data_IF_245106176524
#
_entry.id   IF_245106176524
#
_cell.length_a   1.000
_cell.length_b   1.000
_cell.length_c   1.000
_cell.angle_alpha   90.00
_cell.angle_beta   90.00
_cell.angle_gamma   90.00
#
_symmetry.space_group_name_H-M   'P 1'
#
loop_
_entity.id
_entity.type
_entity.pdbx_description
1 polymer ?
#
# COMPACT_ATOMS: atom_id res chain seq x y z
N UNK A 1 -20.03 12.07 -24.27
CA UNK A 1 -18.98 12.25 -23.81
C UNK A 1 -18.28 13.24 -22.97
N UNK A 2 -17.43 12.66 -21.88
CA UNK A 2 -17.07 13.71 -20.85
C UNK A 2 -16.29 14.63 -21.61
N UNK A 3 -16.53 16.33 -21.13
CA UNK A 3 -15.93 17.11 -22.25
C UNK A 3 -14.21 17.08 -21.46
N UNK A 4 -13.09 17.65 -22.29
CA UNK A 4 -11.74 17.58 -21.89
C UNK A 4 -11.12 18.31 -20.71
N UNK A 5 -11.72 19.28 -20.79
CA UNK A 5 -12.07 20.54 -19.35
C UNK A 5 -12.56 19.37 -17.81
N UNK A 6 -13.53 18.84 -17.92
CA UNK A 6 -14.13 17.47 -17.10
C UNK A 6 -12.85 16.74 -16.79
N UNK A 7 -12.30 15.93 -17.66
CA UNK A 7 -11.38 14.97 -17.23
C UNK A 7 -10.25 14.95 -16.29
N UNK A 8 -9.79 16.87 -17.17
CA UNK A 8 -8.78 17.18 -16.11
C UNK A 8 -8.76 17.25 -14.84
N UNK A 9 -10.21 17.84 -14.59
CA UNK A 9 -10.48 18.07 -12.95
C UNK A 9 -10.73 16.44 -12.54
N UNK A 10 -11.39 15.46 -12.69
CA UNK A 10 -11.46 14.80 -12.21
C UNK A 10 -10.55 13.46 -11.92
N UNK A 11 -9.20 13.60 -13.07
CA UNK A 11 -8.34 13.43 -12.76
C UNK A 11 -7.02 13.85 -11.72
N UNK A 12 -7.67 14.97 -11.79
CA UNK A 12 -6.69 15.71 -10.63
C UNK A 12 -7.62 15.38 -9.02
N UNK A 13 -8.26 15.04 -8.97
CA UNK A 13 -9.56 15.01 -7.47
C UNK A 13 -8.94 13.48 -7.21
N UNK A 14 -8.68 12.32 -8.50
CA UNK A 14 -8.59 11.40 -8.56
C UNK A 14 -7.05 11.19 -8.13
N UNK A 15 -5.87 11.79 -8.16
CA UNK A 15 -4.73 11.94 -7.59
C UNK A 15 -4.70 12.89 -6.36
N UNK A 16 -5.11 13.38 -6.00
CA UNK A 16 -5.48 13.86 -4.41
C UNK A 16 -5.46 12.72 -3.52
N UNK A 17 -6.80 12.17 -3.85
CA UNK A 17 -7.24 10.82 -3.54
C UNK A 17 -6.15 9.84 -3.48
N UNK A 18 -4.98 9.63 -4.24
CA UNK A 18 -4.22 8.43 -4.20
C UNK A 18 -2.83 9.20 -3.48
N UNK A 19 -2.48 10.76 -3.51
CA UNK A 19 -1.83 11.30 -2.11
C UNK A 19 -2.74 11.17 -0.91
N UNK A 20 -3.89 11.01 -0.49
CA UNK A 20 -4.56 10.85 0.44
C UNK A 20 -4.43 9.26 1.09
N UNK A 21 -4.18 8.37 -0.20
CA UNK A 21 -4.44 6.89 0.53
C UNK A 21 -3.33 6.68 0.13
N UNK A 22 -2.12 7.30 0.05
CA UNK A 22 -0.50 7.14 -0.10
C UNK A 22 0.04 7.03 1.63
N UNK A 23 -0.77 8.80 1.72
CA UNK A 23 -0.62 9.10 3.30
C UNK A 23 -0.95 8.42 4.61
N UNK A 24 -2.50 7.54 4.17
CA UNK A 24 -2.89 6.39 5.23
C UNK A 24 -2.28 5.49 5.00
N UNK A 25 -1.22 4.93 4.29
CA UNK A 25 -0.21 3.88 3.80
C UNK A 25 0.96 4.08 4.67
N UNK A 26 1.15 5.73 4.66
CA UNK A 26 2.37 6.02 5.82
C UNK A 26 1.91 6.30 6.81
N UNK A 27 0.86 6.66 7.28
CA UNK A 27 0.18 6.66 8.96
C UNK A 27 -0.07 5.03 9.48
N UNK A 28 -0.52 4.87 8.70
CA UNK A 28 -0.90 3.11 9.02
C UNK A 28 0.59 2.15 9.32
N UNK A 29 1.25 2.60 8.53
CA UNK A 29 2.53 1.88 8.59
C UNK A 29 3.46 2.30 9.76
N UNK A 30 3.10 3.59 10.39
CA UNK A 30 3.93 4.24 12.01
C UNK A 30 3.11 3.56 12.91
N UNK A 31 1.72 3.50 12.72
CA UNK A 31 0.42 3.53 13.85
C UNK A 31 0.90 1.72 14.06
N UNK A 32 1.06 0.42 13.01
CA UNK A 32 1.77 -0.94 12.84
C UNK A 32 3.30 -0.51 13.76
N UNK A 33 4.01 -0.08 13.73
CA UNK A 33 5.46 0.02 13.79
C UNK A 33 5.97 0.82 15.32
N UNK A 34 4.55 1.31 16.01
CA UNK A 34 4.74 1.89 17.15
C UNK A 34 3.81 0.87 18.18
N UNK A 35 3.32 -0.26 17.57
CA UNK A 35 2.47 -0.84 18.20
C UNK A 35 1.04 -0.30 18.51
N UNK A 36 0.59 0.56 18.12
CA UNK A 36 -0.35 1.74 18.39
C UNK A 36 -1.53 1.35 18.14
N UNK A 37 -1.91 -0.10 17.22
CA UNK A 37 -3.12 -0.66 16.73
C UNK A 37 -4.70 -0.91 17.48
N UNK A 38 -4.13 -1.21 18.57
CA UNK A 38 -4.78 -1.61 19.65
C UNK A 38 -5.81 -0.29 20.74
N UNK A 39 -4.87 0.62 20.69
CA UNK A 39 -4.98 1.62 21.47
C UNK A 39 -6.24 2.07 21.89
N UNK A 40 -7.40 1.98 20.86
CA UNK A 40 -8.57 2.84 20.74
C UNK A 40 -9.44 1.39 20.83
N UNK A 41 -9.82 0.67 21.86
CA UNK A 41 -10.66 -0.16 21.78
C UNK A 41 -12.16 -0.70 21.51
N UNK A 42 -12.77 0.83 21.92
CA UNK A 42 -14.22 0.95 21.28
C UNK A 42 -14.26 1.43 20.07
N UNK A 43 -14.89 0.89 19.07
CA UNK A 43 -15.73 1.26 17.96
C UNK A 43 -16.44 2.41 17.74
N UNK A 44 -16.24 3.50 17.41
CA UNK A 44 -16.77 4.89 17.83
C UNK A 44 -17.15 5.47 16.08
N UNK A 45 -17.58 4.61 15.36
CA UNK A 45 -18.29 5.16 13.88
C UNK A 45 -18.02 6.11 13.37
N UNK A 46 -18.79 7.14 14.25
CA UNK A 46 -19.73 8.58 14.27
C UNK A 46 -18.98 9.51 14.95
N UNK A 47 -19.24 9.19 16.24
CA UNK A 47 -18.40 10.24 17.24
C UNK A 47 -17.31 10.46 17.31
N UNK A 48 -16.38 9.54 17.48
CA UNK A 48 -14.73 9.11 17.17
C UNK A 48 -14.12 10.23 16.20
N UNK A 49 -14.65 10.88 15.62
CA UNK A 49 -13.72 12.56 15.18
C UNK A 49 -13.39 13.39 15.68
N UNK A 50 -13.83 13.14 17.51
CA UNK A 50 -13.62 14.09 18.41
C UNK A 50 -13.01 13.25 19.44
N UNK A 51 -11.58 14.10 19.47
CA UNK A 51 -10.61 13.07 20.55
C UNK A 51 -10.63 12.94 22.07
N UNK A 52 -10.64 12.26 22.64
CA UNK A 52 -10.93 13.27 24.57
C UNK A 52 -10.22 14.16 24.68
N UNK A 53 -11.33 15.21 25.13
CA UNK A 53 -11.25 16.40 25.53
C UNK A 53 -10.77 16.91 27.07
N UNK A 54 -11.63 15.60 27.64
CA UNK A 54 -11.09 15.92 29.09
C UNK A 54 -10.52 15.11 29.86
N UNK A 55 -9.98 15.25 31.16
CA UNK A 55 -8.96 14.41 31.92
C UNK A 55 -9.57 13.41 32.30
N UNK A 56 -11.21 13.72 32.36
CA UNK A 56 -12.26 12.17 32.80
C UNK A 56 -12.06 11.25 31.59
N UNK A 57 -12.43 11.80 30.03
CA UNK A 57 -12.73 10.85 28.95
C UNK A 57 -11.11 10.55 28.89
N UNK A 58 -9.70 10.75 29.03
CA UNK A 58 -8.90 10.44 29.20
C UNK A 58 -8.56 9.25 29.51
N UNK A 59 -8.82 9.30 30.89
CA UNK A 59 -8.78 8.50 32.11
C UNK A 59 -9.96 7.34 31.49
N UNK A 60 -10.99 7.39 31.29
CA UNK A 60 -12.53 5.99 30.92
C UNK A 60 -11.33 5.65 29.39
N UNK A 61 -10.73 6.40 28.61
CA UNK A 61 -9.98 5.25 27.43
C UNK A 61 -8.93 4.57 27.88
N UNK A 62 -8.16 5.39 28.48
CA UNK A 62 -7.02 4.06 29.22
C UNK A 62 -7.24 2.87 30.20
N UNK A 63 -8.90 3.56 30.66
CA UNK A 63 -9.18 2.13 31.22
C UNK A 63 -9.32 1.16 30.81
N UNK A 64 -9.74 1.29 29.91
CA UNK A 64 -10.16 0.47 28.70
C UNK A 64 -9.41 -0.36 27.95
N UNK A 65 -8.00 0.49 27.62
CA UNK A 65 -6.99 -0.13 27.42
C UNK A 65 -6.32 -0.79 28.80
N UNK A 66 -6.45 -0.48 29.52
CA UNK A 66 -5.70 -1.51 30.26
C UNK A 66 -6.51 -3.07 30.79
N UNK A 67 -7.60 -3.14 30.15
CA UNK A 67 -8.42 -4.20 30.13
C UNK A 67 -7.57 -5.36 28.92
N UNK A 68 -7.00 -5.12 27.37
CA UNK A 68 -6.72 -5.66 26.77
C UNK A 68 -5.48 -6.47 27.08
N UNK A 69 -5.05 -7.51 26.63
CA UNK A 69 -3.82 -8.33 27.08
C UNK A 69 -2.41 -7.50 26.10
N UNK A 70 -2.59 -6.71 25.47
CA UNK A 70 -1.49 -5.62 24.89
C UNK A 70 -1.15 -5.21 26.30
N UNK A 71 -1.64 -4.71 26.81
CA UNK A 71 -1.55 -3.97 28.37
C UNK A 71 -0.78 -4.68 28.79
N UNK A 72 -0.92 -5.85 29.68
CA UNK A 72 -0.87 -7.14 30.59
C UNK A 72 -0.03 -7.49 30.34
N UNK A 73 0.70 -7.95 28.94
CA UNK A 73 1.48 -8.63 28.65
C UNK A 73 2.67 -7.51 28.11
N UNK A 74 2.64 -6.53 27.75
CA UNK A 74 3.73 -5.58 26.78
C UNK A 74 3.83 -4.52 27.73
N UNK A 75 2.46 -3.39 27.63
CA UNK A 75 2.87 -2.66 28.14
C UNK A 75 2.50 -2.05 29.57
N UNK A 76 2.95 -3.19 30.85
CA UNK A 76 2.32 -3.19 32.08
C UNK A 76 3.01 -2.07 33.24
N UNK A 77 2.31 -1.29 33.62
CA UNK A 77 2.16 -0.14 34.44
C UNK A 77 2.81 1.20 33.56
N UNK A 78 2.55 0.96 31.91
CA UNK A 78 2.38 2.52 31.59
C UNK A 78 1.87 3.30 32.24
N UNK A 79 2.19 5.05 31.90
CA UNK A 79 1.49 5.91 32.25
C UNK A 79 0.29 6.31 31.27
N UNK A 80 -0.31 7.09 31.51
CA UNK A 80 -1.46 7.85 30.78
C UNK A 80 -0.81 8.84 29.50
N UNK A 81 0.13 9.18 29.53
CA UNK A 81 1.39 9.72 29.35
C UNK A 81 1.83 9.26 27.98
N UNK A 82 2.30 8.48 28.09
CA UNK A 82 2.99 7.24 27.52
C UNK A 82 1.41 6.69 26.20
N UNK A 83 0.52 6.32 27.07
CA UNK A 83 -0.99 5.62 26.33
C UNK A 83 -1.34 6.82 25.38
N UNK A 84 -1.18 8.13 25.56
CA UNK A 84 -1.65 9.04 24.80
C UNK A 84 -0.70 8.99 23.33
N UNK A 85 0.55 8.31 23.72
CA UNK A 85 1.18 8.95 22.47
C UNK A 85 0.88 7.71 21.36
N UNK A 86 0.82 6.26 21.83
CA UNK A 86 -0.05 5.27 21.16
C UNK A 86 -1.24 5.86 20.62
N UNK A 87 -2.11 6.32 21.23
CA UNK A 87 -3.71 6.89 20.89
C UNK A 87 -3.68 7.95 20.24
N UNK A 88 -2.36 8.55 19.72
CA UNK A 88 -2.36 9.18 18.72
C UNK A 88 -2.09 8.91 17.19
N UNK A 89 -1.72 8.06 17.12
CA UNK A 89 -1.39 7.54 16.12
C UNK A 89 -2.60 6.52 15.50
N UNK A 90 -3.26 5.93 16.32
CA UNK A 90 -4.02 5.49 15.98
C UNK A 90 -5.83 6.54 15.61
N UNK A 91 -5.69 7.25 16.45
CA UNK A 91 -6.59 8.29 15.89
C UNK A 91 -6.67 8.49 14.76
N UNK A 92 -5.25 9.57 14.98
CA UNK A 92 -4.94 10.18 12.95
C UNK A 92 -5.02 8.91 12.16
N UNK A 93 -4.88 7.78 12.48
CA UNK A 93 -4.87 6.66 11.42
C UNK A 93 -5.86 6.40 10.79
N UNK A 94 -7.46 6.68 11.98
CA UNK A 94 -9.07 6.40 11.74
C UNK A 94 -9.24 7.67 11.46
N UNK A 95 -8.86 8.67 11.77
CA UNK A 95 -9.99 10.03 11.32
C UNK A 95 -9.37 10.24 10.33
N UNK A 96 -8.21 9.87 9.14
CA UNK A 96 -7.48 9.82 7.86
C UNK A 96 -8.58 9.14 7.46
N UNK A 97 -8.62 7.79 7.54
CA UNK A 97 -9.30 7.04 6.94
C UNK A 97 -11.08 7.56 6.40
N UNK A 98 -11.72 8.53 7.69
CA UNK A 98 -13.20 8.61 7.41
C UNK A 98 -13.12 10.02 6.16
N UNK A 99 -11.68 11.05 6.80
CA UNK A 99 -11.96 12.15 5.48
C UNK A 99 -11.48 11.58 3.95
N UNK A 100 -10.87 10.00 4.00
CA UNK A 100 -10.44 9.50 2.64
C UNK A 100 -11.80 9.60 2.10
N UNK A 101 -13.18 9.14 2.89
CA UNK A 101 -14.52 8.67 2.91
C UNK A 101 -14.84 10.16 2.42
N UNK A 102 -14.90 11.37 2.37
CA UNK A 102 -15.38 11.92 2.66
C UNK A 102 -14.73 12.99 1.00
N UNK A 103 -13.89 12.60 1.09
CA UNK A 103 -12.91 13.15 0.23
C UNK A 103 -12.97 12.75 -1.27
N UNK A 104 -13.55 11.24 -0.93
CA UNK A 104 -14.19 10.61 -2.31
C UNK A 104 -15.50 10.79 -2.61
N UNK A 105 -16.36 10.95 -1.37
CA UNK A 105 -17.98 10.63 -1.62
C UNK A 105 -18.36 12.42 -2.24
N UNK A 106 -18.29 13.41 -1.62
CA UNK A 106 -18.48 14.50 -1.83
C UNK A 106 -18.30 15.20 -3.38
N UNK A 107 -16.89 15.02 -3.67
CA UNK A 107 -16.36 14.99 -5.35
C UNK A 107 -17.76 14.30 -6.20
N UNK A 108 -17.63 12.96 -5.98
CA UNK A 108 -17.93 11.55 -6.53
C UNK A 108 -19.53 11.83 -6.83
N UNK A 109 -20.78 12.81 -5.97
CA UNK A 109 -21.84 12.78 -6.14
C UNK A 109 -21.73 14.02 -6.40
N UNK A 110 -20.91 15.19 -6.48
CA UNK A 110 -21.29 16.21 -7.14
C UNK A 110 -20.96 16.16 -8.76
N UNK A 111 -20.10 15.17 -9.17
CA UNK A 111 -19.47 14.75 -10.95
C UNK A 111 -21.19 14.21 -11.32
N UNK A 112 -21.28 13.33 -10.12
CA UNK A 112 -22.54 12.23 -11.05
C UNK A 112 -23.63 13.23 -11.21
N UNK A 113 -24.39 14.33 -10.50
CA UNK A 113 -25.07 15.09 -10.14
C UNK A 113 -25.57 16.30 -11.44
N UNK A 114 -24.12 16.86 -11.94
CA UNK A 114 -23.86 17.75 -12.69
C UNK A 114 -23.46 17.17 -14.08
N UNK A 115 -24.03 15.57 -13.89
CA UNK A 115 -24.02 14.81 -15.41
C UNK A 115 -22.31 14.47 -16.48
N UNK A 116 -21.33 14.98 -15.33
CA UNK A 116 -20.00 15.09 -16.04
C UNK A 116 -19.52 13.59 -16.01
N UNK A 117 -20.17 12.53 -15.37
CA UNK A 117 -19.63 11.21 -15.77
C UNK A 117 -20.11 10.47 -17.08
N UNK A 118 -19.40 9.56 -17.61
CA UNK A 118 -20.37 8.87 -18.41
C UNK A 118 -20.79 7.74 -17.41
N UNK A 119 -21.92 6.68 -17.50
CA UNK A 119 -22.31 5.59 -17.10
C UNK A 119 -21.42 4.77 -16.92
N UNK A 120 -20.18 4.19 -17.56
CA UNK A 120 -18.83 3.17 -17.59
C UNK A 120 -17.86 4.14 -16.45
N UNK A 121 -17.77 5.59 -16.72
CA UNK A 121 -16.91 6.01 -15.23
C UNK A 121 -17.15 6.09 -14.00
N UNK A 122 -18.90 6.24 -14.26
CA UNK A 122 -19.19 6.41 -12.69
C UNK A 122 -19.47 5.09 -12.29
N UNK A 123 -19.67 3.72 -12.90
CA UNK A 123 -20.09 2.29 -12.67
C UNK A 123 -18.36 2.26 -11.76
N UNK A 124 -17.36 2.42 -12.31
CA UNK A 124 -15.77 2.66 -11.87
C UNK A 124 -15.64 3.33 -10.45
N UNK A 125 -16.11 4.21 -10.63
CA UNK A 125 -15.94 5.32 -9.50
C UNK A 125 -16.69 4.63 -8.72
N UNK A 126 -18.38 4.11 -8.66
CA UNK A 126 -19.13 3.68 -7.65
C UNK A 126 -18.39 2.44 -6.95
N UNK A 127 -18.04 1.30 -8.04
CA UNK A 127 -16.93 0.27 -7.45
C UNK A 127 -15.30 0.49 -6.43
N UNK A 128 -15.19 1.65 -6.51
CA UNK A 128 -14.18 2.45 -5.89
C UNK A 128 -14.98 2.62 -4.54
N UNK A 129 -15.87 3.20 -4.54
CA UNK A 129 -16.66 3.48 -3.31
C UNK A 129 -17.29 2.58 -2.58
N UNK A 130 -17.45 1.71 -2.63
CA UNK A 130 -17.69 0.38 -2.72
C UNK A 130 -16.59 -1.03 -1.92
N UNK A 131 -15.20 -0.81 -2.38
CA UNK A 131 -13.87 -1.12 -2.27
C UNK A 131 -13.52 -0.44 -1.07
N UNK A 132 -13.73 1.25 -1.00
CA UNK A 132 -13.26 1.99 -0.08
C UNK A 132 -14.06 1.55 1.18
N UNK A 133 -15.52 1.17 1.41
CA UNK A 133 -16.36 0.73 1.98
C UNK A 133 -15.65 -0.86 2.71
N UNK A 134 -15.47 -1.67 1.67
CA UNK A 134 -14.85 -3.22 2.46
C UNK A 134 -13.38 -2.78 2.70
N UNK A 135 -12.60 -1.76 2.88
CA UNK A 135 -11.29 -1.48 3.32
C UNK A 135 -11.41 -0.98 4.80
N UNK A 136 -12.56 -0.23 4.95
CA UNK A 136 -12.92 -0.15 6.47
C UNK A 136 -13.43 -1.37 7.29
N UNK A 137 -14.08 -1.72 6.68
CA UNK A 137 -14.40 -3.01 7.16
C UNK A 137 -13.35 -4.00 7.31
N UNK A 138 -12.21 -4.03 6.34
CA UNK A 138 -11.33 -5.38 6.92
C UNK A 138 -10.28 -4.12 7.89
N UNK A 139 -10.27 -3.35 8.33
CA UNK A 139 -9.83 -2.65 9.01
C UNK A 139 -10.61 -2.67 10.38
N UNK A 140 -11.93 -2.31 10.16
CA UNK A 140 -12.24 -2.94 11.73
C UNK A 140 -12.27 -4.51 12.12
N UNK A 141 -11.89 -5.50 11.21
CA UNK A 141 -12.19 -6.83 11.20
C UNK A 141 -9.77 -7.40 11.81
N UNK A 142 -9.56 -6.42 11.08
CA UNK A 142 -8.06 -6.53 11.99
C UNK A 142 -7.78 -6.02 13.31
N UNK A 143 -8.11 -5.40 13.89
CA UNK A 143 -8.48 -4.34 15.31
C UNK A 143 -9.01 -5.10 15.91
N UNK A 144 -10.46 -5.94 16.00
CA UNK A 144 -11.29 -6.57 16.16
C UNK A 144 -10.46 -8.04 16.87
N UNK A 145 -9.86 -8.25 16.17
CA UNK A 145 -8.75 -9.32 16.30
C UNK A 145 -7.94 -9.37 17.69
N UNK A 146 -7.25 -8.68 17.72
CA UNK A 146 -6.34 -7.91 18.39
C UNK A 146 -6.52 -7.70 20.39
N UNK A 147 -8.08 -7.36 20.65
CA UNK A 147 -8.67 -6.80 21.49
C UNK A 147 -8.82 -8.15 22.33
N UNK A 148 -9.34 -9.10 22.22
CA UNK A 148 -9.35 -10.72 22.74
C UNK A 148 -8.26 -11.36 23.12
N UNK A 149 -7.60 -12.04 22.11
CA UNK A 149 -7.02 -13.10 22.12
C UNK A 149 -5.43 -12.90 21.93
N UNK A 150 -4.57 -11.74 21.46
CA UNK A 150 -3.69 -11.52 21.07
C UNK A 150 -3.03 -9.93 21.85
N UNK A 151 -1.87 -9.76 21.89
CA UNK A 151 -1.23 -8.29 22.15
C UNK A 151 -0.91 -7.58 20.95
N UNK A 152 -1.14 -8.01 19.50
CA UNK A 152 -1.23 -7.08 18.55
C UNK A 152 -2.01 -7.65 17.23
N UNK A 153 -1.97 -7.11 16.12
CA UNK A 153 -2.66 -7.23 15.29
C UNK A 153 -2.04 -8.45 14.53
N UNK A 154 -3.07 -9.30 14.10
CA UNK A 154 -2.26 -10.40 12.86
C UNK A 154 -2.06 -10.10 11.94
N UNK A 155 -0.72 -10.91 11.21
CA UNK A 155 0.22 -10.13 10.52
C UNK A 155 -0.46 -10.78 9.23
N UNK A 156 -1.42 -11.79 9.08
CA UNK A 156 -2.36 -11.95 7.83
C UNK A 156 -3.13 -10.97 7.92
N UNK A 157 -4.08 -10.02 8.53
CA UNK A 157 -4.75 -9.16 8.74
C UNK A 157 -4.11 -8.02 8.32
N UNK A 158 -3.22 -7.53 8.60
CA UNK A 158 -2.59 -6.64 8.15
C UNK A 158 -2.29 -6.52 7.00
N UNK A 159 -1.44 -7.88 5.86
CA UNK A 159 -1.33 -7.99 5.08
C UNK A 159 -2.52 -7.93 3.96
N UNK A 160 -3.53 -8.26 4.01
CA UNK A 160 -4.52 -8.57 3.83
C UNK A 160 -5.16 -6.62 3.54
N UNK A 161 -5.14 -6.07 4.45
CA UNK A 161 -5.69 -4.56 4.66
C UNK A 161 -4.86 -3.70 3.93
N UNK A 162 -3.36 -4.03 3.94
CA UNK A 162 -2.16 -3.79 3.10
C UNK A 162 -2.96 -3.97 1.64
N UNK A 163 -3.04 -4.86 1.65
CA UNK A 163 -3.75 -5.55 -0.18
C UNK A 163 -4.55 -4.61 -1.05
N UNK A 164 -5.63 -4.51 -0.04
CA UNK A 164 -6.86 -3.92 -0.24
C UNK A 164 -6.41 -2.42 -0.51
N UNK A 165 -5.39 -1.67 0.70
CA UNK A 165 -5.58 -0.50 0.08
C UNK A 165 -4.52 -0.17 -0.81
N UNK A 166 -3.82 -1.09 -1.38
CA UNK A 166 -2.96 -1.02 -2.64
C UNK A 166 -3.84 -0.94 -3.75
N UNK A 167 -4.48 -2.39 -4.15
CA UNK A 167 -5.61 -2.47 -4.96
C UNK A 167 -6.47 -0.83 -5.28
N UNK A 168 -6.74 -0.09 -4.05
CA UNK A 168 -7.61 1.14 -4.31
C UNK A 168 -7.01 1.92 -5.09
N UNK A 169 -5.63 2.06 -4.47
CA UNK A 169 -4.89 3.27 -4.93
C UNK A 169 -4.21 2.63 -6.67
N UNK A 170 -3.63 2.05 -6.47
CA UNK A 170 -3.60 1.51 -8.24
C UNK A 170 -4.67 1.68 -9.31
N UNK A 171 -6.31 1.37 -8.73
CA UNK A 171 -7.00 1.52 -9.36
C UNK A 171 -7.05 3.38 -9.57
N UNK A 172 -6.89 3.63 -8.33
CA UNK A 172 -7.25 5.23 -8.54
C UNK A 172 -6.19 5.90 -9.40
N UNK A 173 -4.94 5.60 -9.17
CA UNK A 173 -3.68 5.79 -10.11
C UNK A 173 -4.16 5.65 -11.32
N UNK A 174 -4.32 4.26 -11.88
CA UNK A 174 -4.69 4.09 -13.21
C UNK A 174 -5.64 4.38 -13.96
N UNK A 175 -6.42 4.86 -13.28
CA UNK A 175 -7.69 5.67 -13.71
C UNK A 175 -7.89 7.04 -14.06
N UNK A 176 -6.82 7.64 -13.29
CA UNK A 176 -6.40 9.43 -13.21
C UNK A 176 -5.47 9.08 -14.48
N UNK A 177 -4.51 8.29 -14.67
CA UNK A 177 -3.60 8.31 -15.83
C UNK A 177 -4.79 8.37 -17.26
N UNK A 178 -5.96 7.28 -16.95
CA UNK A 178 -6.39 6.85 -17.90
C UNK A 178 -7.47 7.98 -18.56
N UNK A 179 -7.62 9.01 -17.87
CA UNK A 179 -8.00 10.61 -18.10
C UNK A 179 -7.50 11.16 -18.79
N UNK A 180 -6.09 11.49 -18.36
CA UNK A 180 -5.06 12.44 -18.81
C UNK A 180 -4.47 12.12 -20.28
N UNK A 181 -4.30 11.05 -20.29
CA UNK A 181 -3.04 10.03 -21.00
C UNK A 181 -3.79 9.57 -21.71
N UNK A 182 -3.71 9.97 -23.37
CA UNK A 182 -4.51 8.61 -24.51
C UNK A 182 -3.62 7.74 -25.12
N UNK A 183 -4.34 6.86 -25.40
CA UNK A 183 -3.17 5.63 -25.79
C UNK A 183 -2.14 6.16 -27.32
N UNK A 184 -1.07 5.94 -26.61
CA UNK A 184 -0.27 6.89 -27.79
C UNK A 184 0.06 5.89 -29.17
N UNK A 185 -1.01 6.53 -30.14
CA UNK A 185 -1.06 5.53 -31.82
C UNK A 185 -0.18 5.54 -32.26
N UNK A 186 1.08 5.89 -31.89
CA UNK A 186 2.51 5.43 -32.76
C UNK A 186 3.51 4.48 -32.31
N UNK A 187 3.30 4.40 -31.17
CA UNK A 187 4.52 3.50 -30.59
C UNK A 187 3.86 2.22 -30.63
N UNK A 188 4.66 1.66 -31.33
CA UNK A 188 5.03 -0.21 -31.36
C UNK A 188 5.31 -0.92 -30.01
N UNK A 189 4.76 -0.99 -29.03
CA UNK A 189 5.42 -1.78 -27.60
C UNK A 189 5.39 -3.33 -28.09
N UNK A 190 6.03 -3.75 -27.84
CA UNK A 190 6.34 -5.50 -28.14
C UNK A 190 5.47 -5.70 -26.95
N UNK A 191 4.33 -6.76 -27.00
CA UNK A 191 3.76 -7.38 -26.22
C UNK A 191 4.26 -8.10 -25.21
N UNK A 192 5.51 -8.73 -25.00
CA UNK A 192 6.45 -9.27 -24.19
C UNK A 192 6.82 -8.09 -23.13
N UNK A 193 7.16 -6.88 -23.53
CA UNK A 193 7.68 -6.40 -22.99
C UNK A 193 6.71 -5.25 -21.69
N UNK A 194 5.58 -4.95 -22.36
CA UNK A 194 4.31 -4.83 -21.45
C UNK A 194 3.91 -6.18 -20.34
N UNK A 195 3.99 -7.48 -21.00
CA UNK A 195 3.77 -8.27 -19.77
C UNK A 195 5.03 -8.22 -18.82
N UNK A 196 5.93 -8.16 -19.17
CA UNK A 196 7.05 -8.03 -18.50
C UNK A 196 7.16 -6.81 -17.34
N UNK A 197 6.76 -6.07 -17.83
CA UNK A 197 6.05 -4.54 -16.92
C UNK A 197 4.78 -4.84 -16.19
N UNK A 198 3.86 -5.55 -16.25
CA UNK A 198 3.20 -5.86 -15.55
C UNK A 198 3.74 -7.19 -14.33
N UNK A 199 4.17 -8.11 -14.83
CA UNK A 199 5.04 -9.25 -14.12
C UNK A 199 5.73 -8.37 -12.98
N UNK A 200 6.46 -7.39 -13.53
CA UNK A 200 7.53 -6.59 -12.29
C UNK A 200 6.45 -5.70 -11.32
N UNK A 201 5.38 -5.51 -11.80
CA UNK A 201 4.78 -4.99 -11.10
C UNK A 201 3.87 -5.83 -9.44
N UNK A 202 3.63 -7.30 -10.60
CA UNK A 202 2.86 -8.04 -9.59
C UNK A 202 4.19 -8.27 -8.99
N UNK A 203 5.29 -8.59 -8.90
CA UNK A 203 6.49 -8.95 -8.27
C UNK A 203 6.95 -7.69 -6.49
N UNK A 204 7.00 -7.00 -7.25
CA UNK A 204 6.46 -5.55 -6.24
C UNK A 204 5.81 -5.81 -5.30
N UNK A 205 4.38 -5.85 -5.65
CA UNK A 205 3.03 -5.96 -5.06
C UNK A 205 3.42 -7.40 -4.17
N UNK A 206 3.88 -8.23 -4.16
CA UNK A 206 4.17 -9.41 -3.86
C UNK A 206 5.53 -9.30 -2.89
N UNK A 207 6.67 -8.26 -2.90
CA UNK A 207 7.35 -7.84 -2.17
C UNK A 207 6.89 -7.15 -0.89
N UNK A 208 5.87 -6.45 -1.29
CA UNK A 208 4.99 -5.36 -0.34
C UNK A 208 4.61 -6.37 0.94
N UNK A 209 4.21 -7.42 0.59
CA UNK A 209 2.83 -8.40 0.96
C UNK A 209 4.02 -9.01 2.26
N UNK A 210 5.04 -9.56 1.04
CA UNK A 210 6.66 -10.01 2.34
C UNK A 210 7.28 -9.37 3.26
N UNK A 211 7.10 -7.90 3.13
CA UNK A 211 7.06 -6.73 4.04
C UNK A 211 6.39 -6.56 4.86
N UNK A 212 5.19 -6.96 4.50
CA UNK A 212 4.08 -6.36 5.71
C UNK A 212 3.98 -7.47 6.59
N UNK A 213 4.36 -8.85 6.39
CA UNK A 213 4.84 -9.93 7.27
C UNK A 213 5.78 -10.03 7.80
N UNK A 214 7.00 -9.36 7.64
CA UNK A 214 7.93 -9.07 8.59
C UNK A 214 7.80 -8.06 9.52
N UNK A 215 6.80 -6.84 9.16
CA UNK A 215 6.72 -5.67 10.24
C UNK A 215 5.61 -6.46 10.86
N UNK A 216 4.71 -7.65 11.01
CA UNK A 216 4.19 -7.98 11.38
C UNK A 216 4.02 -8.66 12.43
N UNK A 217 5.29 -9.80 12.20
CA UNK A 217 5.80 -10.52 13.10
C UNK A 217 7.09 -10.25 13.69
N UNK A 218 7.34 -8.48 13.83
CA UNK A 218 8.63 -8.45 13.84
C UNK A 218 10.00 -8.99 13.42
N UNK A 219 9.61 -9.61 12.61
CA UNK A 219 10.88 -10.03 12.30
C UNK A 219 12.19 -9.57 11.55
N UNK A 220 11.77 -8.48 11.42
CA UNK A 220 13.25 -7.29 10.84
C UNK A 220 14.22 -7.28 11.89
N UNK A 221 13.83 -7.50 13.50
CA UNK A 221 14.52 -7.68 14.20
C UNK A 221 15.50 -8.60 14.96
N UNK A 222 15.18 -9.61 13.89
CA UNK A 222 16.07 -11.08 14.03
C UNK A 222 17.57 -11.16 13.88
N UNK A 223 17.52 -10.59 12.18
CA UNK A 223 19.10 -10.91 11.86
C UNK A 223 19.51 -9.24 11.73
N UNK A 224 19.93 -8.53 12.26
CA UNK A 224 20.45 -7.14 11.47
C UNK A 224 21.99 -7.49 10.64
N UNK A 225 22.29 -8.25 10.36
CA UNK A 225 23.26 -8.52 9.63
C UNK A 225 22.79 -8.62 7.85
N UNK A 226 23.66 -7.83 7.21
CA UNK A 226 23.77 -9.06 5.61
C UNK A 226 25.01 -8.35 4.65
N UNK A 227 24.85 -9.37 3.80
CA UNK A 227 23.90 -10.20 2.74
C UNK A 227 23.86 -11.57 3.62
N UNK A 228 24.42 -11.83 4.73
CA UNK A 228 24.26 -13.31 5.19
C UNK A 228 23.79 -13.25 6.57
N UNK A 229 23.45 -13.64 7.43
CA UNK A 229 22.00 -13.96 8.33
C UNK A 229 22.60 -14.67 9.36
N UNK A 230 23.45 -14.42 10.43
CA UNK A 230 24.22 -14.89 11.74
C UNK A 230 25.06 -15.93 11.07
N UNK A 231 25.97 -15.47 10.30
CA UNK A 231 27.23 -15.85 9.70
C UNK A 231 27.24 -17.19 8.55
N UNK A 232 25.24 -17.20 8.43
CA UNK A 232 24.86 -18.30 7.17
C UNK A 232 23.95 -17.44 5.88
N UNK A 233 24.01 -18.26 5.11
CA UNK A 233 22.62 -17.78 3.91
C UNK A 233 21.65 -18.29 4.38
N UNK A 234 21.45 -19.53 5.15
CA UNK A 234 20.01 -19.41 5.40
C UNK A 234 20.41 -19.70 6.75
N UNK A 235 19.17 -19.00 7.69
CA UNK A 235 19.48 -18.89 8.91
C UNK A 235 19.18 -20.65 9.39
N UNK A 236 19.61 -20.87 10.72
CA UNK A 236 19.58 -22.53 11.26
C UNK A 236 17.95 -22.45 11.32
N UNK A 237 17.72 -21.79 11.60
CA UNK A 237 15.94 -21.53 12.62
C UNK A 237 14.92 -21.95 11.25
N UNK A 238 15.23 -21.72 9.65
CA UNK A 238 14.58 -21.51 9.34
C UNK A 238 13.09 -22.93 8.66
N UNK A 239 13.69 -23.52 9.29
CA UNK A 239 12.79 -25.04 9.49
C UNK A 239 12.52 -25.55 10.72
N UNK A 240 12.46 -24.08 11.86
CA UNK A 240 11.88 -24.95 13.10
C UNK A 240 10.45 -25.44 13.32
N UNK A 241 9.49 -25.00 12.84
CA UNK A 241 8.52 -25.42 12.67
C UNK A 241 7.81 -26.61 11.79
N UNK A 242 7.03 -27.26 12.66
CA UNK A 242 5.87 -28.31 11.83
C UNK A 242 4.51 -27.99 11.79
N UNK A 243 4.01 -28.12 10.72
CA UNK A 243 4.41 -28.53 9.54
C UNK A 243 4.76 -27.37 8.64
N UNK A 244 5.81 -27.96 7.93
CA UNK A 244 6.86 -27.09 7.31
C UNK A 244 6.50 -25.79 6.74
N UNK A 245 5.25 -25.81 6.12
CA UNK A 245 4.74 -24.44 5.55
C UNK A 245 4.44 -23.31 6.39
N UNK A 246 4.18 -23.61 7.56
CA UNK A 246 4.56 -22.63 8.69
C UNK A 246 5.72 -21.54 8.80
N UNK A 247 6.89 -22.52 8.89
CA UNK A 247 7.94 -21.69 8.48
C UNK A 247 7.51 -20.10 7.51
N UNK A 248 6.96 -20.27 6.36
CA UNK A 248 7.09 -19.34 5.98
C UNK A 248 6.12 -18.17 6.13
N UNK A 249 5.10 -18.07 7.39
CA UNK A 249 4.63 -17.57 7.49
C UNK A 249 3.92 -16.92 9.22
N UNK A 250 4.72 -17.82 9.76
CA UNK A 250 4.76 -17.92 11.37
C UNK A 250 6.38 -17.39 12.19
N UNK A 251 7.09 -18.16 11.29
CA UNK A 251 9.13 -17.99 11.97
C UNK A 251 9.48 -16.98 10.98
N UNK A 252 9.83 -16.38 12.12
CA UNK A 252 10.07 -14.76 11.94
C UNK A 252 11.95 -14.86 11.29
N UNK A 253 12.77 -15.80 11.33
CA UNK A 253 13.64 -16.04 10.58
C UNK A 253 13.49 -16.73 9.40
N UNK A 254 12.07 -17.30 9.05
CA UNK A 254 12.27 -17.65 7.78
C UNK A 254 11.53 -16.42 6.87
N UNK A 255 10.85 -15.75 7.75
CA UNK A 255 10.40 -14.92 6.70
C UNK A 255 11.28 -13.72 6.39
N UNK A 256 11.80 -13.35 7.27
CA UNK A 256 12.73 -12.35 7.08
C UNK A 256 13.75 -12.71 6.28
N UNK A 257 14.42 -13.99 5.81
CA UNK A 257 14.86 -14.71 4.96
C UNK A 257 14.19 -14.60 3.66
N UNK A 258 13.15 -14.99 3.75
CA UNK A 258 12.35 -14.82 2.29
C UNK A 258 11.93 -13.56 2.12
N UNK A 259 11.38 -12.35 2.61
CA UNK A 259 11.56 -11.19 2.14
C UNK A 259 12.95 -10.75 1.38
N UNK A 260 13.82 -11.20 2.15
CA UNK A 260 15.48 -10.63 1.27
C UNK A 260 15.51 -11.31 -0.10
N UNK A 261 15.33 -12.36 -0.15
CA UNK A 261 15.37 -12.86 -1.15
C UNK A 261 13.95 -12.71 -2.49
N UNK A 262 13.00 -12.54 -1.80
CA UNK A 262 12.42 -11.58 -2.83
C UNK A 262 12.63 -10.61 -2.98
N UNK A 263 12.91 -9.89 -2.57
CA UNK A 263 13.32 -8.24 -2.75
C UNK A 263 14.57 -8.04 -3.83
N UNK A 264 15.53 -9.30 -3.19
CA UNK A 264 16.39 -9.26 -4.77
C UNK A 264 16.00 -9.77 -6.15
N UNK A 265 15.27 -10.63 -6.16
CA UNK A 265 14.59 -11.30 -7.27
C UNK A 265 13.77 -10.11 -7.85
N UNK A 266 13.06 -9.47 -7.19
CA UNK A 266 12.46 -8.04 -7.66
C UNK A 266 13.15 -7.25 -8.41
N UNK A 267 14.18 -6.90 -7.35
CA UNK A 267 15.03 -5.72 -8.39
C UNK A 267 15.93 -6.54 -9.25
N UNK A 268 16.41 -7.90 -9.42
CA UNK A 268 16.95 -8.24 -10.60
C UNK A 268 15.81 -8.30 -11.59
N UNK A 269 14.46 -8.51 -11.54
CA UNK A 269 13.42 -8.13 -12.65
C UNK A 269 13.32 -6.76 -13.15
N UNK A 270 13.37 -6.06 -12.34
CA UNK A 270 13.22 -4.42 -12.60
C UNK A 270 14.15 -4.09 -13.45
N UNK A 271 15.94 -4.91 -12.72
CA UNK A 271 16.47 -4.29 -13.81
C UNK A 271 17.21 -5.08 -15.39
N UNK A 272 16.63 -5.99 -14.89
CA UNK A 272 16.30 -6.70 -16.51
C UNK A 272 15.32 -6.05 -17.35
N UNK A 273 14.31 -5.33 -16.59
CA UNK A 273 13.20 -4.83 -17.63
C UNK A 273 13.71 -3.93 -17.98
N UNK A 274 14.43 -2.91 -17.04
CA UNK A 274 14.88 -1.47 -17.41
C UNK A 274 15.89 -1.65 -18.77
N UNK A 275 17.13 -2.62 -18.16
CA UNK A 275 18.01 -2.64 -20.19
C UNK A 275 16.92 -3.48 -20.96
N UNK A 276 16.51 -4.14 -20.86
CA UNK A 276 15.19 -4.09 -21.87
C UNK A 276 14.34 -3.22 -22.23
N UNK A 277 14.08 -1.99 -22.08
CA UNK A 277 13.46 -0.77 -22.35
C UNK A 277 14.49 -0.16 -22.70
N UNK A 278 15.73 0.39 -22.29
CA UNK A 278 17.22 0.48 -22.98
C UNK A 278 17.26 0.11 -24.19
N UNK A 279 16.60 -0.90 -24.74
CA UNK A 279 17.37 -1.10 -26.36
C UNK A 279 16.17 -1.79 -27.02
N UNK A 280 15.23 -1.08 -26.49
CA UNK A 280 14.02 -1.00 -27.45
C UNK A 280 13.31 0.42 -27.65
N UNK A 281 13.11 0.90 -29.01
CA UNK A 281 12.44 2.29 -29.38
C UNK A 281 11.37 2.61 -28.68
N UNK A 282 11.34 3.60 -27.39
CA UNK A 282 10.13 3.91 -26.47
C UNK A 282 10.65 5.38 -26.46
N UNK A 283 8.80 5.59 -26.42
CA UNK A 283 9.38 7.81 -26.53
C UNK A 283 9.70 8.04 -25.06
N UNK A 284 10.07 9.18 -24.92
CA UNK A 284 10.76 9.89 -23.87
C UNK A 284 9.69 9.62 -22.35
N UNK A 285 8.83 9.69 -22.31
CA UNK A 285 8.07 9.50 -21.43
C UNK A 285 7.92 7.67 -20.89
N UNK A 286 8.02 7.12 -21.82
CA UNK A 286 8.52 5.65 -21.07
C UNK A 286 9.41 5.34 -20.91
N UNK A 287 10.21 5.76 -21.40
CA UNK A 287 12.12 5.60 -20.62
C UNK A 287 12.00 6.61 -19.39
N UNK A 288 11.25 7.43 -19.50
CA UNK A 288 11.63 8.12 -18.06
C UNK A 288 11.07 7.58 -16.44
N UNK A 289 9.61 7.05 -17.23
CA UNK A 289 8.86 5.80 -16.01
C UNK A 289 9.96 4.89 -15.42
N UNK A 290 10.34 3.82 -17.06
CA UNK A 290 11.11 2.75 -16.89
C UNK A 290 12.64 3.54 -15.99
N UNK A 291 13.19 4.62 -16.05
CA UNK A 291 14.07 5.48 -15.37
C UNK A 291 13.78 5.43 -14.02
N UNK A 292 12.68 6.31 -13.63
CA UNK A 292 12.52 6.76 -12.47
C UNK A 292 12.23 5.07 -11.81
N UNK A 293 11.06 4.20 -12.43
CA UNK A 293 11.12 2.55 -11.52
C UNK A 293 12.41 1.96 -11.20
N UNK A 294 13.68 2.54 -12.17
CA UNK A 294 15.23 1.64 -11.38
C UNK A 294 15.25 2.62 -10.44
N UNK A 295 15.39 3.94 -10.00
CA UNK A 295 16.42 5.11 -9.20
C UNK A 295 15.17 4.86 -8.18
N UNK A 296 13.89 4.66 -7.87
CA UNK A 296 13.30 3.73 -6.57
C UNK A 296 13.22 2.64 -6.42
N UNK A 297 13.65 1.80 -7.17
CA UNK A 297 14.14 0.26 -6.77
C UNK A 297 15.25 0.77 -6.37
N UNK A 298 16.34 1.24 -6.32
CA UNK A 298 17.93 1.41 -5.88
C UNK A 298 17.29 1.91 -4.49
N UNK A 299 16.59 2.65 -4.60
CA UNK A 299 16.32 3.70 -3.36
C UNK A 299 15.89 3.02 -2.30
N UNK A 300 14.46 1.66 -2.82
CA UNK A 300 14.22 0.98 -1.90
C UNK A 300 15.28 -0.08 -1.42
N UNK A 301 15.80 -1.01 -2.27
CA UNK A 301 16.74 -1.65 -1.51
C UNK A 301 17.96 -0.68 -0.84
N UNK A 302 18.56 -0.19 -0.99
CA UNK A 302 18.98 0.63 0.07
C UNK A 302 18.74 1.18 1.20
N UNK A 303 17.90 1.85 1.38
CA UNK A 303 16.79 2.01 2.55
C UNK A 303 16.50 0.25 3.37
N UNK A 304 15.84 -0.52 2.76
CA UNK A 304 15.96 -1.87 3.38
C UNK A 304 16.79 -2.26 4.07
N UNK A 305 18.19 -2.02 3.52
CA UNK A 305 19.60 -2.52 4.02
C UNK A 305 19.84 -1.90 4.92
N UNK A 306 19.91 -0.56 4.68
CA UNK A 306 19.65 0.52 6.22
C UNK A 306 19.57 0.20 7.29
N UNK A 307 17.53 -0.30 7.11
CA UNK A 307 17.03 -0.05 8.30
C UNK A 307 17.28 -1.62 8.88
N UNK A 308 17.95 -2.62 7.96
CA UNK A 308 18.33 -4.19 8.48
C UNK A 308 19.52 -3.57 9.38
N UNK A 309 20.47 -2.98 8.93
CA UNK A 309 21.65 -2.54 9.62
C UNK A 309 21.92 -2.56 11.01
N UNK A 310 21.00 -0.88 10.84
CA UNK A 310 20.60 0.11 11.92
C UNK A 310 19.78 -0.10 12.74
N UNK A 311 19.23 -1.55 13.12
CA UNK A 311 18.21 -2.34 14.39
C UNK A 311 16.64 -1.74 14.15
N UNK A 312 16.28 -1.32 12.80
CA UNK A 312 14.79 -1.06 12.38
C UNK A 312 14.27 -0.28 12.98
N UNK A 313 15.18 1.32 12.84
CA UNK A 313 14.83 2.46 13.49
C UNK A 313 13.23 2.81 12.91
N UNK A 314 12.40 3.45 13.76
CA UNK A 314 11.33 3.43 13.19
C UNK A 314 11.04 5.08 11.87
N UNK A 315 11.73 5.52 11.76
CA UNK A 315 11.92 6.33 10.61
C UNK A 315 12.26 6.29 9.44
N UNK A 316 13.30 5.16 9.74
CA UNK A 316 13.76 4.30 8.46
C UNK A 316 12.91 3.37 8.05
N UNK A 317 12.30 2.21 8.94
CA UNK A 317 11.37 1.23 8.39
C UNK A 317 10.45 2.24 7.83
N UNK A 318 9.62 3.07 8.27
CA UNK A 318 8.46 3.57 7.57
C UNK A 318 8.72 4.14 6.41
N UNK A 319 10.20 5.18 6.19
CA UNK A 319 10.15 5.87 5.03
C UNK A 319 10.37 4.20 4.10
N UNK A 320 10.95 3.05 4.45
CA UNK A 320 10.99 2.17 3.56
C UNK A 320 9.77 1.74 3.38
N UNK A 321 8.79 1.91 3.97
CA UNK A 321 7.49 1.37 3.43
C UNK A 321 6.83 2.34 2.62
N UNK A 322 6.92 3.62 2.80
CA UNK A 322 6.68 4.73 1.75
C UNK A 322 7.09 4.52 0.75
N UNK A 323 8.77 4.52 0.42
CA UNK A 323 8.90 3.96 -0.39
C UNK A 323 8.62 2.96 -1.46
N UNK A 324 8.48 1.83 -0.54
CA UNK A 324 7.82 0.55 -1.40
C UNK A 324 6.28 0.99 -2.22
N UNK A 325 5.68 2.00 -1.69
CA UNK A 325 4.53 2.32 -2.23
C UNK A 325 4.55 3.13 -3.71
N UNK A 326 5.95 4.08 -3.44
CA UNK A 326 6.25 4.95 -4.35
C UNK A 326 6.85 3.82 -5.81
N UNK A 327 7.71 3.15 -5.39
CA UNK A 327 8.08 1.76 -6.10
C UNK A 327 6.87 1.26 -6.76
N UNK A 328 5.56 1.26 -5.76
CA UNK A 328 4.80 0.01 -7.01
C UNK A 328 3.71 0.92 -7.39
N UNK A 329 3.94 2.28 -7.28
CA UNK A 329 3.35 3.69 -8.68
C UNK A 329 4.20 3.88 -9.51
N UNK A 330 5.26 3.44 -9.84
CA UNK A 330 6.36 3.61 -10.64
C UNK A 330 6.35 2.44 -11.45
N UNK A 331 5.83 1.23 -11.02
CA UNK A 331 6.04 0.28 -11.73
C UNK A 331 4.47 0.11 -12.67
N UNK A 332 3.19 1.09 -11.92
CA UNK A 332 2.26 0.63 -12.69
C UNK A 332 2.39 2.24 -13.35
N UNK A 333 3.11 3.27 -13.13
CA UNK A 333 3.53 3.84 -14.16
C UNK A 333 4.32 3.58 -15.79
N UNK A 334 5.15 2.55 -15.70
CA UNK A 334 5.86 2.29 -16.52
C UNK A 334 4.69 1.00 -17.62
N UNK A 335 4.28 0.17 -16.21
CA UNK A 335 3.05 -0.93 -17.08
C UNK A 335 2.02 -0.08 -17.74
N UNK A 336 1.13 0.89 -17.81
CA UNK A 336 0.25 1.84 -18.29
C UNK A 336 1.26 2.33 -19.74
N UNK A 337 2.73 3.35 -19.53
CA UNK A 337 3.53 4.05 -20.72
C UNK A 337 3.49 2.51 -21.37
N UNK A 338 4.00 1.48 -21.29
CA UNK A 338 4.18 0.33 -22.12
C UNK A 338 2.79 -0.20 -22.72
N UNK A 339 1.85 -0.07 -22.05
CA UNK A 339 0.54 -0.86 -22.46
C UNK A 339 0.07 -1.08 -23.91
N UNK A 340 0.05 -2.34 -24.67
CA UNK A 340 -0.44 -2.31 -26.23
C UNK A 340 -1.48 -1.54 -26.71
N UNK A 341 -1.81 -1.15 -27.74
CA UNK A 341 -3.33 -0.76 -28.49
C UNK A 341 -4.30 -1.90 -28.01
N UNK A 342 -5.20 -2.02 -27.22
CA UNK A 342 -6.42 -2.73 -27.18
C UNK A 342 -6.73 -2.58 -28.53
N UNK A 343 -7.04 -3.76 -29.53
CA UNK A 343 -7.78 -4.43 -31.17
C UNK A 343 -9.17 -3.50 -30.73
N UNK A 344 -9.47 -2.45 -30.31
CA UNK A 344 -10.75 -1.48 -30.67
C UNK A 344 -10.97 -1.85 -32.07
N UNK A 345 -11.74 -2.23 -32.97
CA UNK A 345 -12.14 -2.12 -34.18
C UNK A 345 -11.62 -1.09 -35.00
N UNK A 346 -10.91 -1.14 -35.43
CA UNK A 346 -11.31 0.30 -36.58
C UNK A 346 -12.79 0.22 -37.27
N UNK A 347 -13.10 1.32 -36.24
CA UNK A 347 -14.63 1.54 -37.87
C UNK A 347 -14.36 1.90 -38.58
N UNK A 348 -14.40 1.31 -39.78
CA UNK A 348 -14.27 1.54 -41.31
C UNK A 348 -14.79 3.40 -41.39
N UNK A 349 -13.77 3.97 -41.42
CA UNK A 349 -14.04 5.58 -42.14
C UNK A 349 -14.11 4.91 -43.56
N UNK A 350 -16.15 4.85 -43.28
CA UNK A 350 -16.12 4.62 -45.22
C UNK A 350 -17.71 4.60 -45.54
N UNK A 351 -18.49 5.28 -45.42
CA UNK A 351 -19.33 5.58 -46.60
C UNK A 351 -21.09 6.08 -45.79
N UNK A 352 -20.62 8.07 -46.46
CA UNK A 352 -21.78 8.29 -46.60
C UNK A 352 -22.36 8.04 -47.38
N UNK A 353 -24.22 7.91 -47.52
CA UNK A 353 -24.65 7.66 -48.87
C UNK A 353 -24.75 8.79 -49.03
N UNK A 354 -25.02 8.82 -50.56
CA UNK A 354 -25.19 10.01 -51.53
C UNK A 354 -26.65 10.42 -51.51
#
# INVERSE_FOLDING_TARGET
MVAIRHRAIIAGWLFALVAAVFAMVCIGGITRLTESGLSMVEWRPLIGMIPPMSDAEWQRVFSLYRTIPEYHQINAGMSLADFKLIFWWEYIHRLWGRLIGVLFLLPFLFFLVRGWLTRRLALRLFGLLLLGGLQGLVGWWMVKSGLAERTDVSQYRLAAHLVFALIILALLFYLGLSLLIPPNRRMRVRRSLAGHAWLVAGAILFTIVSGAFVAGTNAGLIYNTFPLMGGRLVPAEYAHMSPFWLNWFENQSAIQFNHRWIAITTFTLIAVLWGRCRQASLNRTALMAVNLLMGVACLQVSLGILTLLTNVPIPLAATHQAVAVLLFLSALATAFSLRPRWKTQALPVGALPA
#
